data_IF_931216236855
#
_entry.id   IF_931216236855
#
_cell.length_a   1.000
_cell.length_b   1.000
_cell.length_c   1.000
_cell.angle_alpha   90.00
_cell.angle_beta   90.00
_cell.angle_gamma   90.00
#
_symmetry.space_group_name_H-M   'P 1'
#
loop_
_entity.id
_entity.type
_entity.pdbx_description
1 polymer ?
#
# COMPACT_ATOMS: atom_id res chain seq x y z
N UNK A 1 16.71 13.87 -5.36
CA UNK A 1 15.69 15.73 -5.97
C UNK A 1 16.93 16.19 -6.86
N UNK A 2 16.49 16.72 -7.98
CA UNK A 2 17.36 16.55 -9.18
C UNK A 2 16.86 18.57 -9.66
N UNK A 3 18.03 19.05 -9.75
CA UNK A 3 17.68 20.47 -10.91
C UNK A 3 17.79 19.92 -12.18
N UNK A 4 16.86 20.53 -13.07
CA UNK A 4 16.81 20.52 -13.99
C UNK A 4 17.11 22.07 -14.70
N UNK A 5 18.29 21.75 -15.96
CA UNK A 5 18.98 22.72 -16.71
C UNK A 5 18.61 22.69 -18.11
N UNK A 6 18.18 23.96 -18.28
CA UNK A 6 17.96 23.79 -20.15
C UNK A 6 18.88 25.20 -20.72
N UNK A 7 19.52 24.32 -21.66
CA UNK A 7 20.80 25.11 -22.02
C UNK A 7 20.19 24.98 -23.73
N UNK A 8 20.73 25.92 -24.56
CA UNK A 8 20.50 26.50 -26.03
C UNK A 8 21.82 26.85 -26.33
N UNK A 9 22.78 26.17 -27.31
CA UNK A 9 23.55 26.98 -28.10
C UNK A 9 23.13 26.91 -29.46
N UNK A 10 24.81 27.09 -30.06
CA UNK A 10 24.99 27.12 -31.34
C UNK A 10 25.80 25.78 -31.83
N UNK A 11 25.46 25.29 -33.01
CA UNK A 11 26.28 23.75 -33.46
C UNK A 11 26.54 24.03 -34.88
N UNK A 12 27.67 23.11 -35.32
CA UNK A 12 27.35 23.20 -36.84
C UNK A 12 27.84 22.09 -37.18
N UNK A 13 28.29 21.57 -38.89
CA UNK A 13 28.54 20.14 -39.05
C UNK A 13 28.07 18.96 -39.20
N UNK A 14 28.48 18.38 -39.52
CA UNK A 14 28.11 16.72 -39.54
C UNK A 14 29.39 15.63 -39.03
N UNK A 15 29.84 15.22 -38.38
CA UNK A 15 28.81 15.32 -37.24
C UNK A 15 28.94 16.83 -35.95
N UNK A 16 28.14 16.72 -35.48
CA UNK A 16 27.50 17.58 -34.69
C UNK A 16 28.64 18.06 -33.91
N UNK A 17 29.09 19.92 -34.01
CA UNK A 17 30.15 20.54 -33.27
C UNK A 17 29.61 21.66 -32.28
N UNK A 18 29.83 21.58 -31.23
CA UNK A 18 29.82 23.50 -30.65
C UNK A 18 30.55 24.49 -31.40
N UNK A 19 29.59 25.59 -31.63
CA UNK A 19 30.68 26.54 -32.28
C UNK A 19 31.24 27.41 -31.23
N UNK A 20 32.65 27.17 -31.57
CA UNK A 20 33.59 28.11 -31.02
C UNK A 20 33.56 29.92 -30.79
N UNK A 21 33.45 29.96 -29.18
CA UNK A 21 33.28 31.05 -28.55
C UNK A 21 33.43 32.46 -29.62
N UNK A 22 34.77 32.16 -30.13
CA UNK A 22 35.69 33.17 -30.96
C UNK A 22 34.96 33.41 -32.65
N UNK A 23 34.19 32.16 -33.02
CA UNK A 23 32.96 32.50 -33.98
C UNK A 23 31.91 32.55 -33.99
N UNK A 24 31.17 32.74 -32.64
CA UNK A 24 30.57 33.02 -32.01
C UNK A 24 30.44 34.37 -31.79
N UNK A 25 31.21 35.22 -31.55
CA UNK A 25 31.66 36.40 -31.31
C UNK A 25 32.11 37.02 -32.34
N UNK A 26 32.45 36.53 -33.40
CA UNK A 26 32.98 37.29 -35.04
C UNK A 26 31.47 37.46 -35.75
N UNK A 27 30.43 36.67 -35.46
CA UNK A 27 28.96 36.32 -35.88
C UNK A 27 28.04 37.84 -35.31
N UNK A 28 28.32 37.98 -33.67
CA UNK A 28 28.06 39.16 -33.32
C UNK A 28 28.20 40.56 -33.82
N UNK A 29 30.00 40.29 -33.56
CA UNK A 29 30.95 42.09 -33.50
C UNK A 29 31.77 41.83 -34.79
N UNK A 30 31.64 43.71 -34.97
CA UNK A 30 32.72 43.70 -35.92
C UNK A 30 33.57 44.78 -35.10
N UNK A 31 34.61 44.17 -34.30
CA UNK A 31 35.62 44.56 -32.85
C UNK A 31 35.01 44.49 -31.66
N UNK A 32 34.50 45.89 -31.35
CA UNK A 32 34.45 45.89 -30.05
C UNK A 32 32.57 46.41 -30.02
N UNK A 33 32.20 46.76 -31.33
CA UNK A 33 31.18 46.78 -31.69
C UNK A 33 29.90 45.81 -32.45
N UNK A 34 28.72 46.18 -31.91
CA UNK A 34 27.79 44.82 -32.34
C UNK A 34 27.59 45.08 -34.18
N UNK A 35 27.23 44.42 -34.87
CA UNK A 35 27.08 44.39 -36.32
C UNK A 35 26.20 45.09 -36.71
N UNK A 36 26.28 46.02 -37.60
CA UNK A 36 25.21 47.20 -37.80
C UNK A 36 23.87 46.13 -38.16
N UNK A 37 23.57 45.30 -39.29
CA UNK A 37 22.66 44.59 -38.70
C UNK A 37 21.89 43.34 -37.89
N UNK A 38 22.60 43.33 -36.92
CA UNK A 38 22.69 42.58 -35.62
C UNK A 38 21.88 43.73 -35.08
N UNK A 39 22.61 45.32 -35.22
CA UNK A 39 22.19 46.68 -34.55
C UNK A 39 20.10 46.52 -34.95
N UNK A 40 20.56 46.62 -36.19
CA UNK A 40 18.73 47.01 -36.91
C UNK A 40 18.05 46.65 -36.83
N UNK A 41 18.20 44.11 -36.34
CA UNK A 41 17.20 43.35 -36.10
C UNK A 41 17.05 43.49 -34.65
N UNK A 42 17.58 43.79 -33.58
CA UNK A 42 17.56 42.99 -32.58
C UNK A 42 17.54 44.47 -31.60
N UNK A 43 17.69 45.80 -31.62
CA UNK A 43 17.31 47.17 -30.69
C UNK A 43 16.27 47.40 -31.56
N UNK A 44 15.39 47.16 -30.34
CA UNK A 44 14.28 47.34 -30.29
C UNK A 44 13.28 48.75 -30.17
N UNK A 45 14.44 49.44 -29.14
CA UNK A 45 13.87 50.67 -28.58
C UNK A 45 14.81 51.98 -29.42
N UNK A 46 15.59 51.25 -30.81
CA UNK A 46 15.81 52.35 -31.79
C UNK A 46 17.37 53.36 -30.32
N UNK A 47 18.16 52.63 -29.57
CA UNK A 47 19.09 54.06 -28.74
C UNK A 47 20.16 53.27 -29.53
N UNK A 48 20.69 52.51 -29.99
CA UNK A 48 22.03 51.99 -30.59
C UNK A 48 22.67 50.97 -29.92
N UNK A 49 22.39 50.47 -28.77
CA UNK A 49 22.44 50.26 -27.98
C UNK A 49 21.93 48.63 -27.58
N UNK A 50 22.13 47.28 -27.26
CA UNK A 50 21.59 46.21 -27.20
C UNK A 50 21.86 45.94 -25.64
N UNK A 51 20.68 45.71 -24.67
CA UNK A 51 20.30 45.71 -23.64
C UNK A 51 20.24 43.85 -23.52
N UNK A 52 20.32 43.11 -22.56
CA UNK A 52 20.21 42.07 -22.27
C UNK A 52 18.69 41.12 -22.56
N UNK A 53 17.34 42.29 -22.71
CA UNK A 53 16.21 41.85 -23.09
C UNK A 53 16.30 41.91 -24.68
N UNK A 54 17.38 42.38 -25.47
CA UNK A 54 17.25 42.08 -26.88
C UNK A 54 18.36 41.12 -27.36
N UNK A 55 19.18 40.90 -26.83
CA UNK A 55 20.05 39.83 -27.11
C UNK A 55 19.39 38.63 -26.92
N UNK A 56 18.11 38.63 -27.21
CA UNK A 56 17.55 37.16 -27.19
C UNK A 56 17.35 36.82 -28.46
N UNK A 57 17.41 35.44 -29.30
CA UNK A 57 16.98 35.17 -30.13
C UNK A 57 15.49 34.62 -30.25
N UNK A 58 14.64 35.37 -30.56
CA UNK A 58 12.97 35.29 -29.72
C UNK A 58 11.86 35.28 -31.97
N UNK A 59 12.74 35.38 -32.73
CA UNK A 59 12.36 35.19 -33.77
C UNK A 59 13.29 34.22 -34.84
N UNK A 60 12.24 33.79 -35.70
CA UNK A 60 13.31 32.44 -36.96
C UNK A 60 13.37 34.09 -37.50
N UNK A 61 13.99 34.99 -38.14
CA UNK A 61 14.56 36.52 -38.59
C UNK A 61 15.90 36.53 -37.74
N UNK A 62 15.89 36.45 -36.65
CA UNK A 62 17.10 36.59 -35.45
C UNK A 62 17.87 35.01 -36.12
N UNK A 63 17.38 34.14 -35.80
CA UNK A 63 17.96 33.07 -35.82
C UNK A 63 18.73 33.04 -37.24
N UNK A 64 17.87 33.28 -38.37
CA UNK A 64 18.69 33.27 -39.69
C UNK A 64 19.61 33.84 -39.87
N UNK A 65 19.56 35.31 -39.56
CA UNK A 65 20.48 36.19 -39.01
C UNK A 65 21.85 35.65 -38.96
N UNK A 66 21.76 35.19 -37.67
CA UNK A 66 23.11 34.83 -36.86
C UNK A 66 24.03 33.60 -37.62
N UNK A 67 22.87 32.58 -37.68
CA UNK A 67 22.80 31.31 -39.26
C UNK A 67 23.90 31.81 -39.71
N UNK A 68 23.43 32.76 -40.84
CA UNK A 68 23.99 33.12 -41.92
C UNK A 68 25.50 33.50 -42.01
N UNK A 69 25.50 34.57 -40.76
CA UNK A 69 26.89 35.09 -40.44
C UNK A 69 28.08 34.13 -40.01
N UNK A 70 27.09 33.10 -39.01
CA UNK A 70 28.42 31.46 -38.93
C UNK A 70 28.44 31.42 -40.32
N UNK A 71 27.61 30.77 -40.69
CA UNK A 71 27.95 30.34 -42.48
C UNK A 71 28.85 30.88 -43.06
N UNK A 72 29.05 32.17 -42.64
CA UNK A 72 29.90 33.15 -43.80
C UNK A 72 31.33 33.28 -43.12
N UNK A 73 30.99 32.87 -41.83
CA UNK A 73 32.63 32.24 -41.32
C UNK A 73 33.28 31.30 -41.51
N UNK A 74 32.53 30.26 -42.45
CA UNK A 74 32.96 29.08 -42.88
C UNK A 74 32.39 27.54 -41.88
N UNK A 75 31.46 27.71 -41.31
CA UNK A 75 30.79 26.82 -40.78
C UNK A 75 29.84 25.96 -41.60
N UNK A 76 29.38 25.12 -41.68
CA UNK A 76 28.44 24.41 -42.18
C UNK A 76 27.26 24.19 -41.33
N UNK A 77 26.36 24.29 -41.80
CA UNK A 77 25.04 24.15 -41.05
C UNK A 77 24.64 24.70 -39.71
N UNK A 78 25.33 25.60 -39.46
CA UNK A 78 24.93 26.33 -37.97
C UNK A 78 23.71 26.29 -37.80
N UNK A 79 23.16 25.61 -36.60
CA UNK A 79 21.90 25.84 -35.93
C UNK A 79 21.53 25.93 -34.84
N UNK A 80 21.06 26.22 -33.99
CA UNK A 80 20.60 25.85 -32.41
C UNK A 80 20.24 24.89 -32.22
N UNK A 81 20.95 24.39 -30.84
CA UNK A 81 20.45 23.17 -30.26
C UNK A 81 19.86 23.58 -28.88
N UNK A 82 19.08 22.66 -28.43
CA UNK A 82 18.60 22.61 -27.36
C UNK A 82 18.84 21.37 -26.30
N UNK A 83 19.03 21.41 -25.23
CA UNK A 83 18.75 20.01 -24.26
C UNK A 83 18.68 20.62 -22.86
N UNK A 84 18.16 19.22 -21.94
CA UNK A 84 17.94 19.95 -20.57
C UNK A 84 18.57 18.70 -20.12
N UNK A 85 19.75 18.89 -18.94
CA UNK A 85 20.23 17.88 -18.19
C UNK A 85 19.67 17.96 -16.68
N UNK A 86 20.05 16.86 -16.27
CA UNK A 86 19.31 16.65 -14.64
C UNK A 86 20.88 16.46 -13.95
N UNK A 87 20.66 17.39 -12.85
CA UNK A 87 21.91 17.35 -11.91
C UNK A 87 21.23 16.76 -10.79
N UNK A 88 22.06 15.86 -10.35
CA UNK A 88 21.35 15.78 -8.71
C UNK A 88 21.71 16.28 -7.67
N UNK A 89 20.81 16.58 -6.76
CA UNK A 89 20.89 17.42 -5.45
C UNK A 89 21.44 16.72 -4.59
N UNK A 90 22.95 17.36 -4.22
CA UNK A 90 23.91 15.95 -2.62
C UNK A 90 23.70 16.70 -1.51
N UNK A 91 23.79 18.44 -1.67
CA UNK A 91 24.12 19.31 -0.46
C UNK A 91 22.80 20.41 -0.88
N UNK A 92 22.62 20.93 0.86
CA UNK A 92 21.57 22.16 0.39
C UNK A 92 20.46 21.45 0.33
N UNK A 93 20.03 20.54 1.07
CA UNK A 93 18.55 19.52 1.67
C UNK A 93 18.09 20.01 2.54
N UNK A 94 17.15 20.13 2.59
CA UNK A 94 16.48 21.12 4.15
C UNK A 94 15.79 19.94 4.95
N UNK A 95 16.20 19.84 6.39
CA UNK A 95 16.16 19.31 7.24
C UNK A 95 15.45 19.70 8.71
N UNK A 96 15.26 18.55 9.18
CA UNK A 96 14.70 18.95 10.98
C UNK A 96 12.98 19.66 10.50
N UNK A 97 12.91 20.74 11.13
CA UNK A 97 11.40 21.00 10.81
C UNK A 97 11.12 21.89 9.73
N UNK A 98 11.96 22.36 8.64
CA UNK A 98 12.11 22.97 7.22
C UNK A 98 11.38 21.97 6.71
N UNK A 99 11.45 20.54 6.78
CA UNK A 99 11.42 19.16 5.84
C UNK A 99 9.85 19.20 5.71
N UNK A 100 9.48 18.93 4.75
CA UNK A 100 7.66 19.07 3.99
C UNK A 100 7.49 17.56 5.10
N UNK A 101 6.34 18.05 5.81
CA UNK A 101 5.87 16.16 6.54
C UNK A 101 4.81 16.02 5.99
N UNK A 102 3.98 16.85 5.47
CA UNK A 102 2.85 16.52 4.88
C UNK A 102 3.03 16.27 3.23
N UNK A 103 2.42 14.61 3.20
CA UNK A 103 2.46 14.10 1.94
C UNK A 103 1.79 14.49 0.44
N UNK A 104 0.57 15.24 0.63
CA UNK A 104 0.09 15.78 0.25
C UNK A 104 1.30 17.01 -1.08
N UNK A 105 1.75 17.97 0.33
CA UNK A 105 2.41 18.82 -0.98
C UNK A 105 3.17 18.30 -1.79
N UNK A 106 3.52 17.15 -2.17
CA UNK A 106 4.50 16.27 -2.78
C UNK A 106 3.83 15.61 -4.09
N UNK A 107 2.03 15.04 -3.17
CA UNK A 107 1.52 13.76 -4.05
C UNK A 107 0.19 14.11 -4.06
N UNK A 108 -0.48 15.74 -3.54
CA UNK A 108 -1.63 16.33 -3.89
C UNK A 108 -1.94 16.15 -5.34
N UNK A 109 -3.05 16.24 -5.93
CA UNK A 109 -3.08 17.03 -7.37
C UNK A 109 -2.73 18.44 -7.86
N UNK A 110 -2.63 18.78 -7.18
CA UNK A 110 -2.31 20.59 -7.07
C UNK A 110 -0.84 20.82 -6.10
N UNK A 111 -0.21 19.45 -6.18
CA UNK A 111 1.40 19.39 -5.60
C UNK A 111 2.44 20.00 -7.06
N UNK A 112 4.10 20.05 -6.01
CA UNK A 112 4.61 21.08 -7.21
C UNK A 112 4.71 19.66 -8.53
N UNK A 113 4.54 18.46 -8.01
CA UNK A 113 5.22 17.23 -8.83
C UNK A 113 4.01 16.77 -9.73
N UNK A 114 2.87 17.73 -9.15
CA UNK A 114 1.88 17.02 -10.51
C UNK A 114 1.40 18.29 -11.47
N UNK A 115 1.91 19.66 -10.71
CA UNK A 115 1.75 20.52 -11.68
C UNK A 115 3.28 20.93 -12.75
N UNK A 116 2.76 21.60 -13.65
CA UNK A 116 3.55 22.00 -14.81
C UNK A 116 4.92 22.75 -14.14
N UNK A 117 6.53 22.47 -14.42
CA UNK A 117 7.51 23.07 -13.87
C UNK A 117 7.91 24.35 -15.04
N UNK A 118 7.71 25.31 -14.42
CA UNK A 118 8.39 26.46 -15.54
C UNK A 118 9.68 26.28 -15.71
N UNK A 119 10.48 25.92 -17.05
CA UNK A 119 11.70 25.87 -17.10
C UNK A 119 12.62 27.10 -17.95
N UNK A 120 11.91 27.45 -18.31
CA UNK A 120 12.30 28.99 -18.86
C UNK A 120 11.29 30.02 -19.16
N UNK A 121 11.36 31.44 -19.35
CA UNK A 121 10.36 32.62 -19.79
C UNK A 121 10.52 32.65 -21.25
N UNK A 122 11.85 31.67 -22.11
CA UNK A 122 11.56 31.51 -23.60
C UNK A 122 11.81 30.84 -24.00
N UNK A 123 11.73 30.66 -25.61
CA UNK A 123 12.26 29.49 -25.88
C UNK A 123 13.92 30.13 -27.34
N UNK A 124 14.34 29.82 -27.04
CA UNK A 124 15.76 30.40 -28.48
C UNK A 124 15.52 29.58 -29.31
N UNK A 125 15.25 30.48 -30.64
CA UNK A 125 15.50 29.56 -32.18
C UNK A 125 13.93 28.57 -32.37
N UNK A 126 13.08 28.66 -31.13
CA UNK A 126 11.80 27.97 -30.96
C UNK A 126 11.90 26.63 -30.88
N UNK A 127 13.01 26.12 -30.15
CA UNK A 127 13.56 24.75 -30.49
C UNK A 127 13.04 24.48 -28.85
N UNK A 128 12.32 23.75 -28.83
CA UNK A 128 12.32 22.87 -27.63
C UNK A 128 13.02 22.05 -27.32
N UNK A 129 13.88 21.46 -26.14
CA UNK A 129 14.84 21.21 -25.69
C UNK A 129 14.34 19.49 -25.19
N UNK A 130 15.60 18.38 -25.09
CA UNK A 130 15.28 17.32 -25.55
C UNK A 130 16.27 16.95 -23.85
N UNK A 131 15.36 15.91 -23.46
CA UNK A 131 16.29 15.57 -22.04
C UNK A 131 17.91 14.58 -22.92
N UNK A 132 19.15 14.87 -22.10
CA UNK A 132 20.41 14.40 -22.22
C UNK A 132 21.02 14.13 -21.00
N UNK A 133 21.58 13.26 -20.75
CA UNK A 133 21.80 12.72 -19.75
C UNK A 133 22.13 10.67 -19.65
N UNK A 134 22.90 10.61 -18.27
CA UNK A 134 22.78 8.87 -18.23
C UNK A 134 21.63 8.23 -17.94
N UNK A 135 21.42 6.61 -18.18
CA UNK A 135 20.27 6.37 -18.04
C UNK A 135 19.91 6.18 -16.86
N UNK A 136 20.81 6.62 -15.40
CA UNK A 136 20.30 6.50 -14.18
C UNK A 136 19.60 7.47 -13.81
N UNK A 137 18.83 8.58 -14.87
CA UNK A 137 17.85 9.42 -14.46
C UNK A 137 16.75 9.42 -15.27
N UNK A 138 15.64 8.50 -15.15
CA UNK A 138 14.21 8.44 -15.79
C UNK A 138 13.49 9.51 -15.64
N UNK A 139 13.75 10.85 -16.48
CA UNK A 139 13.05 11.67 -16.84
C UNK A 139 12.18 11.48 -17.60
N UNK A 140 10.37 10.97 -17.05
CA UNK A 140 9.43 11.21 -17.69
C UNK A 140 8.14 12.02 -17.91
N UNK A 141 8.36 12.52 -19.03
CA UNK A 141 7.64 13.56 -18.90
C UNK A 141 6.89 14.11 -20.70
N UNK A 142 6.41 15.74 -20.18
CA UNK A 142 6.57 16.11 -21.86
C UNK A 142 6.77 17.66 -21.61
N UNK A 143 7.17 18.30 -22.62
CA UNK A 143 7.84 19.87 -22.72
C UNK A 143 7.09 20.27 -23.17
N UNK A 144 6.65 21.27 -22.88
CA UNK A 144 5.60 22.32 -23.98
C UNK A 144 5.92 23.67 -23.74
N UNK A 145 5.50 24.55 -24.47
CA UNK A 145 5.53 25.98 -24.57
C UNK A 145 3.72 26.39 -24.80
N UNK A 146 3.94 27.02 -23.43
CA UNK A 146 2.67 28.05 -23.57
C UNK A 146 2.02 28.99 -24.57
N UNK A 147 1.02 29.82 -24.32
CA UNK A 147 0.51 30.58 -25.20
C UNK A 147 1.80 32.29 -24.84
N UNK A 148 2.40 32.06 -23.90
CA UNK A 148 3.18 33.72 -23.89
C UNK A 148 4.19 33.02 -24.51
N UNK A 149 4.46 32.18 -24.37
CA UNK A 149 6.06 31.15 -25.17
C UNK A 149 6.91 30.54 -24.26
N UNK A 150 6.38 30.74 -22.78
CA UNK A 150 7.32 29.89 -21.53
C UNK A 150 7.39 28.45 -21.68
N UNK A 151 8.75 27.71 -21.81
CA UNK A 151 8.73 26.51 -21.14
C UNK A 151 8.67 25.91 -19.95
N UNK A 152 7.70 24.84 -20.19
CA UNK A 152 7.48 24.13 -18.65
C UNK A 152 7.69 22.68 -19.10
N UNK A 153 8.02 21.85 -18.20
CA UNK A 153 7.71 20.62 -17.95
C UNK A 153 6.93 20.23 -17.14
N UNK A 154 6.33 19.03 -17.69
CA UNK A 154 5.02 18.04 -16.69
C UNK A 154 5.49 17.16 -16.91
N UNK A 155 5.61 16.48 -15.54
CA UNK A 155 5.86 14.82 -15.11
C UNK A 155 4.59 13.88 -15.53
N UNK A 156 5.49 12.77 -16.35
CA UNK A 156 4.52 11.67 -16.44
C UNK A 156 4.29 11.38 -14.97
N UNK A 157 2.94 11.84 -14.25
CA UNK A 157 2.78 10.61 -12.98
C UNK A 157 1.16 9.83 -13.66
N UNK A 158 1.70 8.90 -13.58
CA UNK A 158 0.76 7.89 -14.66
C UNK A 158 -0.14 7.65 -13.09
N UNK A 159 -1.48 7.77 -13.53
CA UNK A 159 -2.53 7.42 -12.48
C UNK A 159 -1.81 6.18 -11.39
N UNK A 160 -1.25 4.85 -11.64
CA UNK A 160 -1.13 4.03 -10.70
C UNK A 160 0.04 4.66 -10.03
N UNK A 161 1.08 5.14 -10.18
CA UNK A 161 2.01 5.56 -9.74
C UNK A 161 2.16 6.30 -8.36
N UNK A 162 0.89 7.32 -8.32
CA UNK A 162 0.72 8.19 -7.55
C UNK A 162 0.15 7.45 -5.85
N UNK A 163 -0.29 6.29 -5.78
CA UNK A 163 -0.70 6.12 -4.99
C UNK A 163 -0.23 6.10 -3.68
N UNK A 164 -0.09 6.78 -2.24
CA UNK A 164 0.07 7.21 -1.41
C UNK A 164 -0.24 6.62 -0.19
N UNK A 165 0.50 5.19 0.35
CA UNK A 165 0.06 4.47 1.99
C UNK A 165 -0.27 5.72 2.77
N UNK A 166 -1.19 5.34 3.71
CA UNK A 166 -1.76 6.80 4.62
C UNK A 166 -2.22 7.55 4.16
N UNK A 167 -2.09 8.76 2.76
CA UNK A 167 -2.47 9.36 2.56
C UNK A 167 -4.33 9.12 1.59
N UNK A 168 -4.17 7.90 0.89
CA UNK A 168 -4.96 7.83 -0.51
C UNK A 168 -5.71 6.48 0.57
N UNK A 169 -6.95 6.40 0.04
CA UNK A 169 -7.79 5.55 0.53
C UNK A 169 -8.86 5.41 -0.29
N UNK A 170 -9.47 4.33 -0.85
CA UNK A 170 -10.79 3.96 -1.17
C UNK A 170 -12.06 3.94 -0.43
N UNK A 171 -12.91 4.97 -0.04
CA UNK A 171 -13.88 5.75 0.64
C UNK A 171 -14.81 4.30 0.77
N UNK A 172 -15.47 3.78 -0.28
CA UNK A 172 -16.16 2.13 -0.48
C UNK A 172 -15.86 1.14 0.42
N UNK A 173 -14.50 1.23 0.04
CA UNK A 173 -13.50 0.13 1.35
C UNK A 173 -13.75 0.33 2.67
N UNK A 174 -13.78 1.50 2.94
CA UNK A 174 -13.25 1.98 4.50
C UNK A 174 -14.73 2.31 4.78
N UNK A 175 -15.61 2.45 4.38
CA UNK A 175 -16.99 2.29 4.73
C UNK A 175 -17.23 1.05 4.66
N UNK A 176 -17.34 0.03 4.27
CA UNK A 176 -17.74 -1.46 3.73
C UNK A 176 -17.28 -2.23 5.09
N UNK A 177 -15.95 -2.28 5.82
CA UNK A 177 -14.90 -2.60 6.46
C UNK A 177 -15.28 -1.87 8.17
N UNK A 178 -15.51 -0.99 8.22
CA UNK A 178 -16.06 -0.19 9.40
C UNK A 178 -17.45 -0.83 9.34
N UNK A 179 -18.78 -0.77 8.06
CA UNK A 179 -19.82 -1.40 8.79
C UNK A 179 -19.83 -2.81 9.06
N UNK A 180 -18.75 -3.42 8.44
CA UNK A 180 -18.33 -4.98 8.80
C UNK A 180 -18.30 -4.88 10.29
N UNK A 181 -17.81 -4.55 10.47
CA UNK A 181 -16.29 -4.28 12.25
C UNK A 181 -17.48 -3.74 13.07
N UNK A 182 -18.45 -2.40 12.89
CA UNK A 182 -19.38 -2.31 13.38
C UNK A 182 -20.45 -3.10 14.37
N UNK A 183 -21.14 -3.92 12.73
CA UNK A 183 -22.06 -4.77 12.84
C UNK A 183 -21.69 -5.88 13.68
N UNK A 184 -20.34 -6.01 13.50
CA UNK A 184 -20.05 -7.54 13.97
C UNK A 184 -20.08 -7.20 15.70
N UNK A 185 -19.24 -5.85 16.22
CA UNK A 185 -19.28 -5.62 17.63
C UNK A 185 -21.28 -6.00 18.01
N UNK A 186 -21.73 -4.56 17.18
CA UNK A 186 -23.61 -4.68 17.92
C UNK A 186 -23.75 -6.23 17.50
N UNK A 187 -23.60 -7.01 16.65
CA UNK A 187 -24.23 -8.17 17.30
C UNK A 187 -23.79 -8.80 18.36
N UNK A 188 -22.47 -8.78 18.38
CA UNK A 188 -21.89 -9.76 19.71
C UNK A 188 -22.36 -8.80 20.82
N UNK A 189 -22.76 -7.81 21.19
CA UNK A 189 -23.14 -6.90 22.25
C UNK A 189 -24.39 -6.90 22.23
N UNK A 190 -25.18 -7.32 21.29
CA UNK A 190 -26.85 -7.99 21.19
C UNK A 190 -27.10 -9.38 21.96
N UNK A 191 -26.27 -10.21 21.04
CA UNK A 191 -26.40 -11.61 21.21
C UNK A 191 -25.89 -11.61 22.91
N UNK A 192 -24.68 -11.33 23.34
CA UNK A 192 -24.08 -11.54 24.30
C UNK A 192 -25.08 -10.90 25.37
N UNK A 193 -25.66 -9.63 25.43
CA UNK A 193 -26.93 -9.15 26.40
C UNK A 193 -27.78 -9.78 26.19
N UNK A 194 -28.22 -10.53 25.54
CA UNK A 194 -30.04 -11.23 25.08
C UNK A 194 -29.23 -12.56 26.45
N UNK A 195 -27.79 -13.36 25.90
CA UNK A 195 -27.91 -14.29 26.37
C UNK A 195 -27.75 -14.12 28.07
N UNK A 196 -27.25 -12.77 28.40
CA UNK A 196 -26.42 -12.93 29.56
C UNK A 196 -28.49 -12.19 30.63
N UNK A 197 -28.99 -11.57 29.92
CA UNK A 197 -30.92 -11.82 30.67
C UNK A 197 -31.06 -12.91 30.59
N UNK A 198 -31.17 -14.24 29.59
CA UNK A 198 -31.76 -15.02 29.58
C UNK A 198 -31.61 -15.81 30.72
N UNK A 199 -30.21 -16.33 30.73
CA UNK A 199 -29.61 -17.01 31.84
C UNK A 199 -29.59 -16.57 32.76
N UNK A 200 -30.20 -15.15 33.65
CA UNK A 200 -30.41 -14.59 34.74
C UNK A 200 -31.96 -15.12 35.06
N UNK A 201 -32.62 -15.77 33.80
CA UNK A 201 -34.11 -16.04 33.92
C UNK A 201 -34.20 -17.51 34.29
N UNK A 202 -33.09 -18.39 33.68
CA UNK A 202 -33.27 -20.12 33.89
C UNK A 202 -32.72 -20.78 34.92
N UNK A 203 -32.80 -20.22 35.82
CA UNK A 203 -31.75 -20.94 37.20
C UNK A 203 -31.79 -21.97 37.44
N UNK A 204 -33.21 -22.95 36.57
CA UNK A 204 -32.08 -24.69 36.86
C UNK A 204 -31.78 -25.44 35.52
N UNK A 205 -30.73 -25.15 35.37
CA UNK A 205 -29.51 -25.54 34.12
C UNK A 205 -28.80 -27.39 35.23
N UNK A 206 -29.26 -28.03 34.42
CA UNK A 206 -29.03 -29.09 34.90
C UNK A 206 -26.97 -29.06 34.88
N UNK A 207 -26.55 -29.02 35.98
CA UNK A 207 -24.70 -28.92 36.05
C UNK A 207 -24.21 -30.12 35.34
N UNK A 208 -23.99 -29.99 34.20
CA UNK A 208 -23.49 -31.39 33.64
C UNK A 208 -22.22 -31.75 34.47
N UNK A 209 -21.89 -33.16 34.55
CA UNK A 209 -21.15 -34.11 34.57
C UNK A 209 -19.65 -33.75 33.83
N UNK A 210 -18.69 -32.89 34.34
CA UNK A 210 -17.76 -32.61 33.53
C UNK A 210 -16.32 -33.57 34.13
N UNK A 211 -15.69 -33.80 32.49
CA UNK A 211 -14.56 -34.33 32.82
C UNK A 211 -13.43 -33.84 32.32
N UNK A 212 -11.93 -33.96 32.76
CA UNK A 212 -10.88 -32.68 32.79
C UNK A 212 -9.90 -33.63 31.16
N UNK A 213 -9.97 -33.05 30.03
CA UNK A 213 -9.22 -33.65 29.10
C UNK A 213 -8.32 -32.77 28.50
N UNK A 214 -6.44 -33.49 28.03
CA UNK A 214 -5.71 -32.87 27.90
C UNK A 214 -6.12 -32.66 26.16
N UNK A 215 -6.68 -31.52 25.43
CA UNK A 215 -6.98 -31.02 24.73
C UNK A 215 -5.80 -30.32 23.60
N UNK A 216 -4.95 -29.59 23.90
CA UNK A 216 -3.84 -28.92 22.82
C UNK A 216 -2.89 -29.31 23.57
N UNK A 217 -1.59 -29.23 22.95
CA UNK A 217 -0.50 -29.56 22.52
C UNK A 217 0.33 -27.84 23.24
N UNK A 218 1.06 -28.48 23.43
CA UNK A 218 2.05 -27.04 24.02
C UNK A 218 2.40 -26.31 22.73
N UNK A 219 3.13 -27.22 21.91
CA UNK A 219 3.15 -26.84 20.45
C UNK A 219 2.12 -25.94 19.82
N UNK A 220 0.71 -26.30 19.79
CA UNK A 220 -0.42 -25.87 19.35
C UNK A 220 -0.96 -24.61 20.04
N UNK A 221 0.00 -24.64 21.64
CA UNK A 221 -0.80 -23.11 22.16
C UNK A 221 0.61 -21.84 22.32
N UNK A 222 1.46 -22.44 21.96
CA UNK A 222 2.77 -21.63 21.30
C UNK A 222 1.95 -21.19 20.13
N UNK A 223 2.11 -21.58 18.75
CA UNK A 223 1.70 -21.28 17.59
C UNK A 223 0.74 -20.04 17.39
N UNK A 224 -0.55 -20.76 18.33
CA UNK A 224 -1.44 -19.79 18.48
C UNK A 224 -1.42 -18.55 19.14
N UNK A 225 -0.74 -18.60 20.24
CA UNK A 225 -0.46 -17.19 21.09
C UNK A 225 0.49 -16.49 20.61
N UNK A 226 1.33 -16.86 19.90
CA UNK A 226 2.13 -16.24 18.80
C UNK A 226 1.35 -15.03 18.01
N UNK A 227 0.49 -16.20 16.85
CA UNK A 227 -0.26 -15.91 16.27
C UNK A 227 -0.80 -14.98 16.68
N UNK A 228 -1.77 -14.79 17.59
CA UNK A 228 -2.50 -13.71 18.10
C UNK A 228 -1.68 -12.31 18.50
N UNK A 229 -1.01 -12.55 19.29
CA UNK A 229 -0.09 -11.11 19.15
C UNK A 229 -0.07 -10.65 18.17
N UNK A 230 0.93 -11.34 17.16
CA UNK A 230 1.52 -10.45 15.71
C UNK A 230 0.31 -10.23 15.25
N UNK A 231 -0.65 -10.98 15.43
CA UNK A 231 -1.92 -10.15 14.35
C UNK A 231 -2.27 -9.20 14.95
N UNK A 232 -2.37 -9.10 16.23
CA UNK A 232 -3.01 -7.65 16.81
C UNK A 232 -1.96 -6.87 16.59
N UNK A 233 -0.69 -6.67 16.80
CA UNK A 233 0.60 -5.51 16.65
C UNK A 233 0.26 -5.50 14.65
N UNK A 234 -0.06 -6.14 13.78
CA UNK A 234 0.03 -5.93 12.79
C UNK A 234 -1.48 -5.16 12.30
N UNK A 235 -2.89 -5.62 13.15
CA UNK A 235 -4.03 -5.03 12.54
C UNK A 235 -3.60 -2.85 13.11
N UNK A 236 -2.83 -3.03 14.57
CA UNK A 236 -2.65 -1.91 15.20
C UNK A 236 -1.85 -1.21 14.38
N UNK A 237 -0.58 -1.60 13.64
CA UNK A 237 0.45 -0.62 13.07
C UNK A 237 -0.47 -0.55 11.52
N UNK A 238 -1.24 -1.32 11.25
CA UNK A 238 -1.88 -1.71 9.75
C UNK A 238 -2.94 0.10 9.81
N UNK A 239 -3.61 -0.18 11.29
CA UNK A 239 -4.80 0.84 11.66
C UNK A 239 -3.83 2.24 11.66
N UNK A 240 -2.66 2.73 11.72
CA UNK A 240 -1.95 4.14 11.85
C UNK A 240 -1.10 4.21 10.97
N UNK A 241 -1.05 3.08 9.64
CA UNK A 241 -0.39 3.48 8.64
C UNK A 241 -1.51 3.95 7.53
N UNK A 242 -2.58 3.24 7.49
CA UNK A 242 -3.92 3.38 7.00
C UNK A 242 -4.29 5.29 7.43
N UNK A 243 -4.44 5.34 8.61
CA UNK A 243 -4.76 6.84 9.17
C UNK A 243 -3.99 7.20 10.11
N UNK A 244 -2.22 7.83 9.35
CA UNK A 244 -1.26 8.68 10.55
C UNK A 244 -1.99 9.80 10.86
N UNK A 245 -2.27 10.94 10.03
CA UNK A 245 -2.76 11.80 10.75
C UNK A 245 -3.55 11.96 12.35
N UNK A 246 -4.62 10.53 12.46
CA UNK A 246 -5.25 10.10 13.78
C UNK A 246 -4.25 9.92 14.75
N UNK A 247 -2.91 9.27 14.20
CA UNK A 247 -2.13 8.84 15.28
C UNK A 247 -0.58 9.56 15.36
N UNK A 248 -0.75 10.80 14.99
CA UNK A 248 0.76 11.52 14.88
C UNK A 248 1.95 11.68 15.88
N UNK A 249 1.28 10.50 17.29
CA UNK A 249 2.48 10.43 18.26
C UNK A 249 3.39 9.41 17.73
N UNK A 250 3.06 8.56 16.40
CA UNK A 250 4.20 7.34 16.38
C UNK A 250 4.95 7.87 14.98
N UNK A 251 6.17 7.40 14.93
CA UNK A 251 7.16 7.70 13.34
C UNK A 251 6.70 7.03 12.31
N UNK A 252 5.55 7.27 11.03
CA UNK A 252 5.36 6.79 10.42
C UNK A 252 6.15 5.42 10.11
N UNK A 253 7.37 5.97 9.59
CA UNK A 253 8.44 4.60 9.28
C UNK A 253 8.79 3.89 10.01
N UNK A 254 9.38 3.98 11.35
CA UNK A 254 9.06 2.98 12.64
C UNK A 254 7.67 2.24 12.63
N UNK A 255 6.69 2.87 13.04
CA UNK A 255 5.18 1.87 12.63
C UNK A 255 5.46 0.76 11.36
N UNK A 256 5.59 1.04 10.17
CA UNK A 256 5.81 0.58 8.47
C UNK A 256 7.49 -0.17 9.15
N UNK A 257 7.97 -0.18 9.82
CA UNK A 257 9.36 -1.15 10.35
C UNK A 257 8.90 -2.27 11.20
N UNK A 258 7.87 -2.07 12.69
CA UNK A 258 7.37 -2.51 12.94
C UNK A 258 6.44 -3.92 12.33
N UNK A 259 5.63 -3.03 11.31
CA UNK A 259 4.70 -3.91 10.97
C UNK A 259 5.04 -4.90 9.55
N UNK A 260 6.27 -4.26 8.96
CA UNK A 260 7.14 -5.40 8.42
C UNK A 260 7.66 -6.80 9.10
N UNK A 261 8.53 -6.16 10.26
CA UNK A 261 8.91 -7.62 10.85
C UNK A 261 7.77 -8.57 11.17
N UNK A 262 6.30 -7.89 11.77
CA UNK A 262 5.62 -8.52 12.67
C UNK A 262 5.18 -9.57 11.13
N UNK A 263 4.90 -8.77 10.10
CA UNK A 263 4.67 -9.88 9.12
C UNK A 263 5.34 -11.00 8.87
N UNK A 264 6.83 -10.54 8.52
CA UNK A 264 7.60 -11.54 8.80
C UNK A 264 7.55 -12.72 9.53
N UNK A 265 7.58 -12.45 10.83
CA UNK A 265 6.68 -13.58 11.70
C UNK A 265 5.80 -14.19 11.61
N UNK A 266 4.51 -13.62 11.18
CA UNK A 266 3.47 -13.80 10.92
C UNK A 266 3.68 -15.14 10.24
N UNK A 267 4.68 -15.22 8.82
CA UNK A 267 4.30 -15.44 7.51
C UNK A 267 5.76 -17.09 7.96
N UNK A 268 7.03 -16.96 9.01
CA UNK A 268 7.31 -17.98 9.83
C UNK A 268 6.37 -18.88 10.36
N UNK A 269 5.57 -17.92 11.57
CA UNK A 269 4.89 -18.72 11.97
C UNK A 269 3.64 -19.45 11.56
N UNK A 270 3.06 -19.34 10.71
CA UNK A 270 1.95 -19.90 9.42
C UNK A 270 3.15 -21.06 8.96
N UNK A 271 3.52 -20.42 7.90
CA UNK A 271 4.65 -22.20 7.32
C UNK A 271 4.97 -23.15 8.30
N UNK A 272 5.67 -22.75 9.85
CA UNK A 272 5.94 -23.93 10.78
C UNK A 272 4.65 -24.67 11.03
N UNK A 273 3.58 -24.00 11.42
CA UNK A 273 1.81 -24.32 11.96
C UNK A 273 1.68 -25.08 10.48
N UNK A 274 1.70 -24.65 9.29
CA UNK A 274 1.21 -25.66 8.23
C UNK A 274 2.03 -26.77 7.68
N UNK A 275 3.41 -26.79 8.19
CA UNK A 275 4.40 -27.92 8.32
C UNK A 275 4.01 -28.93 9.03
N UNK A 276 3.86 -28.42 10.38
CA UNK A 276 3.50 -29.38 11.66
C UNK A 276 2.00 -30.26 11.31
N UNK A 277 1.11 -29.17 10.62
CA UNK A 277 -0.32 -29.57 10.58
C UNK A 277 -0.37 -30.79 9.40
N UNK A 278 0.57 -30.33 8.48
CA UNK A 278 0.46 -31.34 7.53
C UNK A 278 1.48 -32.53 7.98
N UNK A 279 2.48 -32.61 8.48
CA UNK A 279 3.39 -33.66 9.33
C UNK A 279 2.75 -34.79 10.12
N UNK A 280 1.74 -34.11 11.20
CA UNK A 280 0.74 -34.58 11.85
C UNK A 280 -0.18 -34.96 11.56
N UNK A 281 -0.49 -34.88 10.48
CA UNK A 281 -2.21 -35.05 10.20
C UNK A 281 -3.05 -34.60 10.99
N UNK A 282 -3.00 -33.70 11.82
CA UNK A 282 -3.98 -32.81 12.55
C UNK A 282 -4.32 -31.83 11.64
N UNK A 283 -3.54 -31.32 9.99
CA UNK A 283 -4.91 -31.01 9.20
C UNK A 283 -5.96 -31.28 8.80
N UNK A 284 -6.41 -32.63 9.19
CA UNK A 284 -7.55 -33.03 9.58
C UNK A 284 -8.77 -32.27 9.99
N UNK A 285 -8.49 -31.62 11.19
CA UNK A 285 -9.25 -30.91 12.10
C UNK A 285 -10.12 -29.75 11.71
N UNK A 286 -8.87 -29.52 10.02
CA UNK A 286 -9.64 -27.94 9.83
C UNK A 286 -10.55 -28.17 8.61
N UNK A 287 -10.55 -29.43 7.95
CA UNK A 287 -10.94 -29.86 7.11
C UNK A 287 -12.72 -30.48 6.97
N UNK A 288 -13.61 -29.87 6.18
CA UNK A 288 -14.72 -29.98 6.69
C UNK A 288 -14.79 -31.79 6.00
N UNK A 289 -16.04 -32.56 7.23
CA UNK A 289 -16.44 -34.12 6.38
C UNK A 289 -17.56 -33.91 5.01
N UNK A 290 -17.60 -33.89 4.62
CA UNK A 290 -18.89 -34.48 3.63
C UNK A 290 -20.32 -34.62 4.05
N UNK A 291 -19.90 -35.92 4.53
CA UNK A 291 -20.98 -36.60 5.48
C UNK A 291 -21.28 -35.86 6.40
N UNK A 292 -22.59 -36.06 6.90
CA UNK A 292 -23.27 -34.97 7.86
C UNK A 292 -23.12 -33.76 7.83
N UNK A 293 -22.28 -33.10 7.61
CA UNK A 293 -21.74 -31.63 7.76
C UNK A 293 -23.00 -30.88 7.87
N UNK A 294 -23.56 -31.11 6.35
CA UNK A 294 -24.65 -29.25 6.66
C UNK A 294 -25.62 -29.89 7.83
N UNK A 295 -25.97 -30.69 7.92
CA UNK A 295 -26.80 -31.40 9.56
C UNK A 295 -26.67 -30.60 10.15
N UNK A 296 -25.02 -31.08 10.73
CA UNK A 296 -24.42 -30.23 12.08
C UNK A 296 -23.91 -29.08 11.70
N UNK A 297 -23.73 -28.76 10.46
CA UNK A 297 -23.68 -27.03 10.45
C UNK A 297 -25.15 -26.26 10.80
N UNK A 298 -26.06 -26.92 10.44
CA UNK A 298 -27.06 -26.19 10.82
C UNK A 298 -28.17 -26.66 12.15
N UNK A 299 -27.38 -27.73 12.68
CA UNK A 299 -27.70 -27.78 13.96
C UNK A 299 -26.85 -26.61 14.59
N UNK A 300 -25.93 -26.32 14.84
CA UNK A 300 -25.05 -25.68 15.40
C UNK A 300 -25.53 -24.13 15.12
N UNK A 301 -25.65 -23.64 14.05
CA UNK A 301 -26.05 -22.51 13.66
C UNK A 301 -27.27 -22.29 14.34
N UNK A 302 -28.23 -23.44 14.52
CA UNK A 302 -29.85 -23.16 14.99
C UNK A 302 -29.76 -23.06 16.57
N UNK A 303 -27.97 -23.99 17.24
CA UNK A 303 -28.03 -23.66 18.69
C UNK A 303 -27.71 -22.39 19.07
N UNK A 304 -27.16 -21.89 18.22
CA UNK A 304 -26.19 -20.32 18.53
C UNK A 304 -27.26 -19.11 18.32
N UNK A 305 -28.30 -19.65 17.49
CA UNK A 305 -29.70 -18.53 16.95
C UNK A 305 -30.84 -18.71 18.15
N UNK A 306 -31.00 -19.54 18.38
CA UNK A 306 -31.79 -20.16 19.67
C UNK A 306 -31.91 -20.92 20.86
N UNK A 307 -30.97 -22.20 20.70
CA UNK A 307 -30.90 -23.24 21.49
C UNK A 307 -30.57 -22.21 23.17
N UNK A 308 -28.86 -21.36 22.63
CA UNK A 308 -28.06 -20.80 23.54
C UNK A 308 -28.99 -20.03 24.84
N UNK A 309 -30.36 -19.39 23.91
CA UNK A 309 -31.10 -18.83 25.18
C UNK A 309 -32.08 -19.55 25.48
N UNK A 310 -32.05 -20.54 25.76
CA UNK A 310 -33.27 -21.74 25.72
C UNK A 310 -32.57 -22.44 26.60
N UNK A 311 -30.97 -22.60 27.06
CA UNK A 311 -30.26 -23.86 28.21
C UNK A 311 -30.25 -25.00 27.49
N UNK A 312 -30.13 -24.86 26.11
CA UNK A 312 -30.47 -26.02 25.27
C UNK A 312 -28.64 -26.57 25.13
N UNK A 313 -28.77 -28.29 25.30
CA UNK A 313 -27.49 -28.87 25.20
C UNK A 313 -26.71 -28.62 23.84
N UNK A 314 -25.46 -28.31 24.18
CA UNK A 314 -24.42 -28.22 22.74
C UNK A 314 -24.55 -29.53 21.57
N UNK A 315 -24.70 -28.94 20.17
CA UNK A 315 -25.08 -30.10 19.69
C UNK A 315 -23.45 -30.75 19.05
N UNK A 316 -22.43 -30.27 19.85
CA UNK A 316 -21.28 -30.74 19.01
C UNK A 316 -20.47 -31.30 20.28
N UNK A 317 -19.69 -32.56 20.87
CA UNK A 317 -19.36 -32.70 21.42
C UNK A 317 -17.69 -32.69 21.08
N UNK A 318 -16.58 -31.85 21.74
CA UNK A 318 -15.38 -31.70 21.77
C UNK A 318 -14.69 -32.99 22.28
N UNK A 319 -13.74 -33.55 21.07
CA UNK A 319 -12.56 -34.88 21.97
C UNK A 319 -11.45 -34.19 21.06
N UNK A 320 -10.19 -34.85 21.34
CA UNK A 320 -8.99 -34.62 21.12
C UNK A 320 -8.71 -34.80 19.78
N UNK A 321 -9.53 -35.58 18.82
CA UNK A 321 -9.43 -35.92 17.72
C UNK A 321 -10.51 -34.83 16.93
N UNK A 322 -11.83 -34.04 17.40
CA UNK A 322 -12.47 -33.41 17.08
C UNK A 322 -12.92 -31.93 17.32
N UNK A 323 -11.37 -31.31 17.74
CA UNK A 323 -11.24 -30.23 18.44
C UNK A 323 -12.46 -28.84 17.73
N UNK A 324 -12.92 -29.24 16.75
CA UNK A 324 -13.73 -27.62 16.10
C UNK A 324 -15.09 -28.77 15.57
N UNK A 325 -15.98 -27.47 15.70
CA UNK A 325 -17.45 -27.26 15.40
C UNK A 325 -17.20 -27.54 13.81
N UNK A 326 -18.58 -27.60 12.99
CA UNK A 326 -18.68 -27.27 11.49
C UNK A 326 -18.11 -26.20 11.16
N UNK A 327 -18.99 -24.90 12.02
CA UNK A 327 -19.01 -23.79 11.89
C UNK A 327 -17.70 -23.29 12.00
N UNK A 328 -17.23 -23.75 12.49
CA UNK A 328 -15.30 -23.06 13.19
C UNK A 328 -14.47 -24.08 11.92
N UNK A 329 -14.62 -25.03 11.44
CA UNK A 329 -14.30 -25.50 10.67
C UNK A 329 -14.40 -24.73 9.54
N UNK A 330 -15.25 -24.53 8.69
CA UNK A 330 -15.59 -23.33 7.50
C UNK A 330 -15.02 -22.07 7.56
N UNK A 331 -14.97 -21.57 8.71
CA UNK A 331 -14.84 -20.39 9.11
C UNK A 331 -12.84 -20.32 9.13
N UNK A 332 -12.35 -21.79 9.76
CA UNK A 332 -10.66 -21.40 9.82
C UNK A 332 -10.30 -21.87 9.00
N UNK A 333 -11.06 -22.63 8.07
CA UNK A 333 -10.63 -23.04 5.88
C UNK A 333 -10.55 -21.92 5.81
N UNK A 334 -11.91 -20.93 5.36
CA UNK A 334 -11.92 -19.94 4.72
C UNK A 334 -10.55 -18.66 5.16
N UNK A 335 -10.09 -18.69 6.77
CA UNK A 335 -9.23 -17.92 7.23
C UNK A 335 -7.43 -18.33 6.67
N UNK A 336 -7.64 -19.56 7.05
CA UNK A 336 -6.41 -19.83 6.72
C UNK A 336 -5.94 -20.03 5.02
N UNK A 337 -7.23 -20.43 4.55
CA UNK A 337 -6.72 -21.27 2.73
C UNK A 337 -7.04 -19.74 1.94
N UNK A 338 -7.79 -18.98 2.33
CA UNK A 338 -8.24 -17.72 1.36
C UNK A 338 -7.66 -16.08 2.05
N UNK A 339 -8.30 -15.86 3.22
CA UNK A 339 -7.93 -14.42 3.98
C UNK A 339 -6.29 -14.32 4.22
N UNK A 340 -6.08 -15.44 5.10
CA UNK A 340 -4.30 -15.15 5.39
C UNK A 340 -3.42 -15.39 3.85
N UNK A 341 -3.71 -16.62 2.98
CA UNK A 341 -2.73 -16.05 1.76
C UNK A 341 -2.90 -14.58 0.47
N UNK A 342 -4.01 -14.41 1.17
CA UNK A 342 -4.34 -13.32 0.36
C UNK A 342 -3.72 -11.58 0.99
N UNK A 343 -3.84 -11.61 2.42
CA UNK A 343 -3.89 -10.48 3.15
C UNK A 343 -2.10 -10.70 3.14
N UNK A 344 -1.28 -12.21 2.83
CA UNK A 344 0.27 -12.17 3.33
C UNK A 344 0.74 -11.73 1.40
N UNK A 345 -0.43 -12.31 0.71
CA UNK A 345 0.50 -12.10 -0.94
C UNK A 345 -0.14 -10.43 -1.34
N UNK A 346 -0.94 -9.67 -0.71
CA UNK A 346 -1.23 -8.34 -1.07
C UNK A 346 -0.19 -7.56 -0.38
N UNK A 347 0.40 -7.80 1.39
CA UNK A 347 1.19 -7.00 2.02
C UNK A 347 3.20 -7.03 1.24
N UNK A 348 2.94 -8.40 0.83
CA UNK A 348 4.40 -8.73 -0.15
C UNK A 348 4.59 -8.07 -1.47
N UNK A 349 3.28 -7.68 -2.22
CA UNK A 349 3.25 -6.70 -3.33
C UNK A 349 3.53 -5.21 -2.97
N UNK A 350 3.17 -5.14 -1.83
CA UNK A 350 2.82 -3.92 -1.57
C UNK A 350 4.13 -3.09 -1.09
N UNK A 351 4.95 -4.70 -0.45
CA UNK A 351 5.76 -4.38 -0.41
C UNK A 351 7.31 -4.32 -0.98
N UNK A 352 6.64 -4.90 -1.87
CA UNK A 352 7.92 -5.25 -3.21
C UNK A 352 7.77 -4.30 -4.23
N UNK A 353 6.74 -3.23 -3.93
CA UNK A 353 6.49 -1.74 -5.48
C UNK A 353 7.21 -1.61 -5.66
N UNK A 354 8.40 -1.27 -4.95
CA UNK A 354 9.45 -0.34 -5.60
C UNK A 354 10.92 -1.35 -6.03
N UNK A 355 10.72 -2.59 -5.77
CA UNK A 355 12.15 -3.39 -6.37
C UNK A 355 11.12 -4.15 -7.64
N UNK A 356 9.60 -4.33 -7.79
CA UNK A 356 9.10 -5.31 -8.64
C UNK A 356 8.17 -4.51 -9.30
N UNK A 357 8.25 -3.09 -9.24
CA UNK A 357 6.99 -2.00 -10.65
C UNK A 357 6.34 -2.91 -11.48
N UNK A 358 6.55 -3.24 -12.43
CA UNK A 358 5.88 -4.11 -13.47
C UNK A 358 5.30 -4.85 -12.98
N UNK A 359 5.70 -6.07 -12.09
CA UNK A 359 4.56 -7.30 -11.45
C UNK A 359 3.39 -6.50 -10.89
N UNK A 360 4.08 -5.47 -9.71
CA UNK A 360 2.95 -4.78 -9.09
C UNK A 360 2.00 -4.11 -9.67
N UNK A 361 1.97 -3.68 -11.03
CA UNK A 361 1.68 -2.58 -11.90
C UNK A 361 0.91 -3.56 -12.78
N UNK A 362 1.03 -5.11 -13.35
CA UNK A 362 0.47 -6.41 -14.06
C UNK A 362 -1.14 -6.59 -12.89
N UNK A 363 -0.66 -6.55 -11.36
CA UNK A 363 -1.59 -6.73 -11.00
C UNK A 363 -2.66 -5.81 -10.46
N UNK A 364 -2.66 -4.79 -10.79
CA UNK A 364 -3.46 -3.06 -10.63
C UNK A 364 -2.86 -2.71 -9.66
N UNK A 365 -1.70 -2.69 -9.43
CA UNK A 365 -0.72 -1.73 -8.83
C UNK A 365 -1.33 -1.16 -7.55
N UNK A 366 -0.03 -0.39 -6.36
CA UNK A 366 -1.06 0.25 -5.43
C UNK A 366 -2.64 0.37 -5.05
N UNK A 367 -2.97 1.25 -5.95
CA UNK A 367 -4.60 1.40 -6.26
C UNK A 367 -4.94 0.19 -5.97
N UNK A 368 -5.12 -0.40 -6.29
CA UNK A 368 -5.93 -2.09 -5.91
C UNK A 368 -5.51 -2.70 -4.61
N UNK A 369 -4.09 -3.27 -4.56
CA UNK A 369 -3.25 -3.76 -3.59
C UNK A 369 -3.88 -3.42 -2.39
N UNK A 370 -3.75 -2.06 -2.00
CA UNK A 370 -3.40 -1.44 -0.71
C UNK A 370 -5.17 -1.69 -0.24
N UNK A 371 -6.06 -0.96 -0.76
CA UNK A 371 -7.58 -1.23 -0.39
C UNK A 371 -7.87 -2.49 -0.27
N UNK A 372 -7.31 -3.53 -1.44
CA UNK A 372 -7.83 -5.01 -1.11
C UNK A 372 -7.08 -6.07 0.18
N UNK A 373 -5.84 -5.11 0.91
CA UNK A 373 -5.15 -5.17 2.22
C UNK A 373 -5.92 -5.14 3.24
N UNK A 374 -6.30 -3.85 3.12
CA UNK A 374 -7.33 -2.86 4.05
C UNK A 374 -8.61 -3.99 4.14
N UNK A 375 -9.63 -4.06 3.13
CA UNK A 375 -10.54 -4.86 3.72
C UNK A 375 -10.13 -5.86 4.27
N UNK A 376 -9.27 -6.95 3.91
CA UNK A 376 -9.09 -8.08 4.43
C UNK A 376 -8.72 -8.07 5.81
N UNK A 377 -8.02 -6.90 6.22
CA UNK A 377 -7.66 -6.23 7.78
C UNK A 377 -8.91 -6.25 8.16
N UNK A 378 -9.96 -5.76 7.71
CA UNK A 378 -11.30 -5.41 8.10
C UNK A 378 -11.88 -6.79 9.20
N UNK A 379 -11.78 -7.54 7.89
CA UNK A 379 -12.16 -8.91 7.78
C UNK A 379 -11.71 -9.46 9.13
N UNK A 380 -10.31 -9.27 9.32
CA UNK A 380 -9.73 -10.05 10.29
C UNK A 380 -10.18 -9.42 11.74
N UNK A 381 -10.03 -7.99 11.75
CA UNK A 381 -10.47 -7.22 13.21
C UNK A 381 -11.99 -7.78 13.15
N UNK A 382 -12.85 -8.52 12.25
CA UNK A 382 -13.69 -8.75 12.57
C UNK A 382 -13.92 -10.17 13.27
N UNK A 383 -13.33 -11.22 12.45
CA UNK A 383 -13.13 -12.14 13.11
C UNK A 383 -12.67 -12.32 14.46
N UNK A 384 -11.64 -11.86 14.87
CA UNK A 384 -11.26 -11.93 16.44
C UNK A 384 -12.35 -11.38 16.94
N UNK A 385 -13.12 -10.40 16.87
CA UNK A 385 -14.11 -9.58 17.91
C UNK A 385 -15.47 -11.30 18.30
N UNK A 386 -15.43 -11.41 17.05
CA UNK A 386 -16.47 -12.75 16.73
C UNK A 386 -15.71 -14.13 17.21
N UNK A 387 -14.82 -14.34 17.06
CA UNK A 387 -13.45 -15.35 17.93
C UNK A 387 -13.52 -15.49 19.11
N UNK A 388 -13.45 -14.50 19.86
CA UNK A 388 -13.20 -14.06 21.18
C UNK A 388 -14.44 -14.56 21.65
N UNK A 389 -15.66 -13.52 21.32
CA UNK A 389 -16.95 -13.76 21.80
C UNK A 389 -17.56 -15.09 21.92
N UNK A 390 -17.23 -15.92 20.58
CA UNK A 390 -17.59 -17.67 20.35
C UNK A 390 -17.33 -18.43 21.67
N UNK A 391 -15.97 -17.84 22.06
CA UNK A 391 -14.98 -18.59 22.87
C UNK A 391 -15.68 -18.48 24.43
N UNK A 392 -16.43 -17.82 24.68
CA UNK A 392 -17.00 -17.35 26.18
C UNK A 392 -18.41 -17.88 25.99
N UNK A 393 -18.85 -19.58 24.83
CA UNK A 393 -20.19 -19.75 24.77
C UNK A 393 -19.89 -20.99 25.63
N UNK A 394 -18.91 -21.50 25.71
CA UNK A 394 -19.00 -22.75 26.60
C UNK A 394 -19.91 -22.60 27.66
N UNK A 395 -19.08 -23.66 28.38
CA UNK A 395 -20.07 -24.00 29.96
C UNK A 395 -19.81 -23.28 30.81
N UNK A 396 -18.82 -22.56 30.61
CA UNK A 396 -17.74 -21.45 31.84
C UNK A 396 -17.51 -20.24 30.59
N UNK A 397 -17.48 -19.04 30.80
CA UNK A 397 -17.08 -18.12 30.28
C UNK A 397 -15.77 -18.12 29.15
N UNK A 398 -14.95 -18.26 30.49
CA UNK A 398 -13.13 -18.43 30.31
C UNK A 398 -12.73 -19.99 30.35
N UNK A 399 -13.41 -21.08 30.14
CA UNK A 399 -12.94 -22.60 30.24
C UNK A 399 -12.36 -22.68 29.02
N UNK A 400 -12.41 -22.59 27.63
CA UNK A 400 -11.84 -22.63 26.27
C UNK A 400 -10.32 -21.56 26.45
N UNK A 401 -10.83 -20.66 26.63
CA UNK A 401 -9.17 -19.86 27.16
C UNK A 401 -8.01 -20.33 28.06
N UNK A 402 -9.10 -20.69 29.19
CA UNK A 402 -8.00 -21.67 30.10
C UNK A 402 -7.73 -22.89 29.73
N UNK A 403 -8.12 -23.31 28.59
CA UNK A 403 -8.21 -24.87 27.95
C UNK A 403 -6.58 -24.08 26.76
N UNK A 404 -7.04 -23.29 26.10
CA UNK A 404 -6.01 -22.65 25.24
C UNK A 404 -5.06 -22.29 25.97
N UNK A 405 -4.46 -21.63 27.13
CA UNK A 405 -3.39 -21.55 28.05
C UNK A 405 -2.60 -22.99 28.74
N UNK A 406 -3.86 -23.66 29.21
CA UNK A 406 -3.25 -24.70 29.76
C UNK A 406 -2.84 -25.82 29.45
N UNK A 407 -3.67 -26.25 28.51
CA UNK A 407 -3.88 -27.53 27.42
C UNK A 407 -4.50 -28.43 27.94
N UNK A 408 -5.40 -28.23 28.98
CA UNK A 408 -6.95 -29.10 29.81
C UNK A 408 -7.76 -27.94 29.02
N UNK A 409 -9.01 -29.04 28.52
CA UNK A 409 -10.31 -28.61 28.70
C UNK A 409 -11.66 -29.49 29.56
N UNK A 410 -12.79 -28.87 29.66
CA UNK A 410 -13.12 -29.63 30.33
C UNK A 410 -14.52 -29.82 29.45
N UNK A 411 -14.62 -31.28 29.31
CA UNK A 411 -15.98 -31.70 28.42
C UNK A 411 -17.18 -32.49 28.82
N UNK A 412 -18.17 -32.28 28.93
CA UNK A 412 -19.18 -33.12 29.27
C UNK A 412 -19.30 -34.37 28.75
N UNK A 413 -19.88 -34.84 29.97
CA UNK A 413 -19.46 -36.75 30.24
C UNK A 413 -21.01 -36.77 29.38
N UNK A 414 -21.71 -37.31 28.43
CA UNK A 414 -22.84 -37.66 28.10
C UNK A 414 -22.89 -39.09 28.59
N UNK A 415 -23.57 -39.70 29.39
CA UNK A 415 -23.27 -41.25 29.88
C UNK A 415 -24.03 -41.72 28.43
N UNK A 416 -22.41 -42.84 28.11
CA UNK A 416 -22.93 -44.11 27.40
C UNK A 416 -23.74 -44.94 28.08
N UNK A 417 -24.80 -45.14 27.98
CA UNK A 417 -25.75 -45.96 27.77
C UNK A 417 -24.95 -47.65 27.47
N UNK A 418 -24.47 -48.40 28.61
CA UNK A 418 -23.83 -49.48 28.55
C UNK A 418 -24.51 -49.97 27.28
N UNK A 419 -23.83 -50.70 26.27
CA UNK A 419 -25.01 -51.96 25.18
C UNK A 419 -25.20 -52.42 26.64
N UNK A 420 -26.74 -52.77 26.48
CA UNK A 420 -27.74 -53.68 27.20
C UNK A 420 -27.09 -54.81 26.73
N UNK A 421 -26.53 -55.87 27.80
CA UNK A 421 -26.15 -57.37 27.36
C UNK A 421 -27.37 -57.80 27.67
N UNK A 422 -28.57 -58.32 26.52
CA UNK A 422 -29.59 -58.54 26.46
C UNK A 422 -28.80 -60.63 26.45
N UNK A 423 -29.03 -61.23 27.18
CA UNK A 423 -28.63 -62.48 26.86
C UNK A 423 -29.99 -63.51 26.47
N UNK A 424 -29.17 -64.19 25.84
CA UNK A 424 -30.12 -65.70 25.57
C UNK A 424 -29.93 -66.16 24.14
#
# INVERSE_FOLDING_TARGET
PYNLLTSWFWIYGDPERPVPQRDLEAAWLDGDEYHPEILSLFDKNDDGQLDSSELVIDSGEKETLIASRLAAAGLDNPRIASEIQTYSINHNVTHGDWVTKDCRTCHGSDSLVTQPVKLSDRIPGQRLPTFVGDDSVAAEGSIFADEAGDLYYQLETGEANLYVLGHDSVKLVDWLGSFIFIATILGVVTHGGLRLFMSRRNLTAHEPELQGVYMYSVYERLWHWLQTLVIFVLLFTGLIIHKPDKFGVFSFSYVVQVHNIMALILVLNAALAAFYHFASGEIQQFLPRPRGFFDQAFAQAKFYLHGIFRGAEHPFEKTPQRKMNPLQQVTYFAILNILLPLQILTGLFMWGAQRWPDIVASMGGLPFLAPLHTLVSWLFASFIILHVYLTTTGHEPLASIKGMIMGWDEVEVHGHEAPSTAGD
#
